data_IF_745925850962
#
_entry.id   IF_745925850962
#
_cell.length_a   1.000
_cell.length_b   1.000
_cell.length_c   1.000
_cell.angle_alpha   90.00
_cell.angle_beta   90.00
_cell.angle_gamma   90.00
#
_symmetry.space_group_name_H-M   'P 1'
#
loop_
_entity.id
_entity.type
_entity.pdbx_description
1 polymer ?
#
# COMPACT_ATOMS: atom_id res chain seq x y z
N UNK A 1 -16.64 -3.24 0.88
CA UNK A 1 -15.53 -3.69 1.40
C UNK A 1 -15.34 -5.40 1.08
N UNK A 2 -16.49 -5.92 1.23
CA UNK A 2 -16.09 -7.40 1.31
C UNK A 2 -16.37 -8.07 -0.17
N UNK A 3 -16.97 -6.95 -1.64
CA UNK A 3 -16.62 -7.79 -2.68
C UNK A 3 -14.78 -7.49 -3.45
N UNK A 4 -14.45 -6.34 -2.96
CA UNK A 4 -13.19 -6.12 -3.53
C UNK A 4 -12.38 -6.58 -2.70
N UNK A 5 -12.23 -7.29 -1.31
CA UNK A 5 -11.80 -8.49 -0.67
C UNK A 5 -11.48 -9.65 -1.23
N UNK A 6 -12.82 -10.35 -1.88
CA UNK A 6 -12.99 -11.44 -2.54
C UNK A 6 -12.13 -11.23 -3.60
N UNK A 7 -12.57 -10.17 -4.24
CA UNK A 7 -11.66 -10.08 -5.78
C UNK A 7 -10.41 -10.47 -5.80
N UNK A 8 -10.13 -9.35 -4.87
CA UNK A 8 -8.32 -9.70 -4.46
C UNK A 8 -7.87 -10.58 -4.42
N UNK A 9 -8.50 -11.74 -3.56
CA UNK A 9 -7.96 -13.13 -3.66
C UNK A 9 -7.91 -13.66 -4.43
N UNK A 10 -8.87 -13.65 -5.43
CA UNK A 10 -9.10 -14.57 -6.65
C UNK A 10 -8.07 -13.98 -7.61
N UNK A 11 -7.96 -13.00 -7.99
CA UNK A 11 -7.38 -12.50 -8.88
C UNK A 11 -5.51 -11.74 -9.02
N UNK A 12 -5.08 -11.59 -7.54
CA UNK A 12 -4.05 -10.88 -7.32
C UNK A 12 -4.32 -9.72 -7.55
N UNK A 13 -3.00 -8.67 -6.75
CA UNK A 13 -2.81 -7.32 -7.33
C UNK A 13 -2.88 -6.85 -7.86
N UNK A 14 -1.71 -7.23 -8.89
CA UNK A 14 -1.71 -6.74 -10.43
C UNK A 14 -2.57 -7.04 -11.01
N UNK A 15 -3.31 -7.84 -11.14
CA UNK A 15 -4.40 -8.13 -12.17
C UNK A 15 -5.86 -7.28 -12.00
N UNK A 16 -5.64 -6.95 -10.46
CA UNK A 16 -7.09 -6.08 -9.84
C UNK A 16 -6.99 -4.52 -10.50
N UNK A 17 -5.48 -3.73 -10.25
CA UNK A 17 -4.75 -2.92 -11.02
C UNK A 17 -5.12 -2.77 -12.05
N UNK A 18 -4.63 -3.74 -13.18
CA UNK A 18 -4.79 -3.95 -14.39
C UNK A 18 -6.05 -3.92 -14.83
N UNK A 19 -7.26 -4.58 -14.54
CA UNK A 19 -8.63 -4.40 -14.68
C UNK A 19 -8.90 -3.52 -14.60
N UNK A 20 -8.87 -2.56 -13.21
CA UNK A 20 -9.08 -1.61 -12.84
C UNK A 20 -8.86 -0.34 -13.72
N UNK A 21 -7.27 -0.38 -13.82
CA UNK A 21 -7.14 0.75 -14.96
C UNK A 21 -7.56 0.92 -16.15
N UNK A 22 -7.96 -0.42 -17.11
CA UNK A 22 -8.61 -0.73 -18.24
C UNK A 22 -9.67 -0.39 -18.33
N UNK A 23 -10.62 -0.72 -17.18
CA UNK A 23 -12.22 -0.31 -16.68
C UNK A 23 -12.28 1.73 -17.02
N UNK A 24 -11.25 2.02 -16.17
CA UNK A 24 -11.17 3.73 -15.84
C UNK A 24 -10.55 4.00 -17.03
N UNK A 25 -10.29 3.92 -18.01
CA UNK A 25 -9.49 4.17 -19.41
C UNK A 25 -10.65 4.09 -20.60
N UNK A 26 -11.43 2.67 -20.11
CA UNK A 26 -12.07 2.86 -21.12
C UNK A 26 -13.31 3.68 -20.55
N UNK A 27 -14.18 3.82 -19.49
CA UNK A 27 -14.99 5.20 -19.45
C UNK A 27 -14.59 6.38 -19.04
N UNK A 28 -13.25 6.40 -19.61
CA UNK A 28 -13.27 8.00 -20.35
C UNK A 28 -13.29 7.81 -21.82
N UNK A 29 -12.88 6.81 -22.36
CA UNK A 29 -13.29 6.96 -23.97
C UNK A 29 -14.40 7.06 -23.88
N UNK A 30 -15.44 6.32 -23.48
CA UNK A 30 -17.06 5.82 -23.36
C UNK A 30 -17.71 7.62 -23.33
N UNK A 31 -16.81 8.26 -22.12
CA UNK A 31 -17.28 9.65 -21.39
C UNK A 31 -17.14 10.27 -22.69
N UNK A 32 -15.99 10.77 -23.44
CA UNK A 32 -15.35 11.11 -24.33
C UNK A 32 -16.17 11.34 -25.70
N UNK A 33 -16.77 10.28 -26.07
CA UNK A 33 -17.27 10.06 -27.35
C UNK A 33 -18.64 9.85 -27.15
N UNK A 34 -19.29 9.90 -25.95
CA UNK A 34 -20.88 9.70 -26.02
C UNK A 34 -21.91 10.89 -26.10
N UNK A 35 -22.50 10.36 -26.62
CA UNK A 35 -23.56 11.82 -26.51
C UNK A 35 -24.46 11.16 -25.95
N UNK A 36 -24.93 10.42 -25.15
CA UNK A 36 -26.18 10.45 -24.40
C UNK A 36 -26.03 10.40 -22.88
N UNK A 37 -26.80 10.94 -22.57
CA UNK A 37 -26.24 11.20 -20.79
C UNK A 37 -26.53 9.71 -19.78
N UNK A 38 -27.47 9.06 -20.31
CA UNK A 38 -27.43 7.68 -19.34
C UNK A 38 -25.87 6.96 -19.59
N UNK A 39 -25.40 6.83 -20.99
CA UNK A 39 -24.08 6.02 -21.04
C UNK A 39 -23.29 6.70 -20.57
N UNK A 40 -22.78 8.37 -20.57
CA UNK A 40 -22.05 9.29 -19.53
C UNK A 40 -22.13 8.19 -18.11
N UNK A 41 -23.06 8.68 -17.50
CA UNK A 41 -23.41 8.12 -16.42
C UNK A 41 -22.74 6.79 -15.90
N UNK A 42 -23.43 6.30 -16.60
CA UNK A 42 -22.81 4.38 -16.57
C UNK A 42 -21.39 4.04 -16.69
N UNK A 43 -20.65 5.16 -17.44
CA UNK A 43 -19.08 4.96 -17.12
C UNK A 43 -18.75 5.52 -16.20
N UNK A 44 -19.07 6.60 -16.06
CA UNK A 44 -18.46 7.29 -14.42
C UNK A 44 -18.71 6.89 -13.28
N UNK A 45 -19.72 5.67 -13.21
CA UNK A 45 -20.04 4.46 -12.40
C UNK A 45 -19.21 3.71 -12.40
N UNK A 46 -18.86 3.25 -13.09
CA UNK A 46 -17.89 2.29 -13.69
C UNK A 46 -16.53 2.51 -13.24
N UNK A 47 -15.88 4.19 -13.80
CA UNK A 47 -14.98 5.16 -13.58
C UNK A 47 -14.92 4.68 -12.03
N UNK A 48 -15.71 5.20 -10.96
CA UNK A 48 -15.65 5.68 -9.87
C UNK A 48 -15.14 4.41 -9.32
N UNK A 49 -16.70 2.98 -9.18
CA UNK A 49 -15.65 1.89 -9.14
C UNK A 49 -14.56 1.19 -8.84
N UNK A 50 -13.94 1.55 -10.62
CA UNK A 50 -12.74 0.92 -10.70
C UNK A 50 -11.53 1.41 -9.75
N UNK A 51 -11.70 2.85 -9.84
CA UNK A 51 -11.04 3.93 -9.39
C UNK A 51 -10.76 3.23 -7.58
N UNK A 52 -11.83 2.98 -7.13
CA UNK A 52 -11.80 2.54 -5.21
C UNK A 52 -11.40 1.07 -5.32
N UNK A 53 -11.39 0.94 -5.96
CA UNK A 53 -10.63 -0.70 -6.74
C UNK A 53 -9.43 -0.84 -6.39
N UNK A 54 -8.84 0.18 -7.04
CA UNK A 54 -7.49 0.58 -7.27
C UNK A 54 -6.63 0.81 -6.18
N UNK A 55 -7.63 2.38 -5.81
CA UNK A 55 -6.78 3.12 -4.38
C UNK A 55 -6.48 1.61 -3.15
N UNK A 56 -7.99 1.24 -2.92
CA UNK A 56 -7.56 0.47 -1.52
C UNK A 56 -7.11 -0.80 -1.56
N UNK A 57 -6.48 -1.39 -3.26
CA UNK A 57 -5.66 -2.33 -3.57
C UNK A 57 -4.72 -1.34 -3.42
N UNK A 58 -3.90 -0.32 -3.89
CA UNK A 58 -2.48 0.66 -3.32
C UNK A 58 -2.37 1.21 -1.92
N UNK A 59 -3.46 1.48 -1.47
CA UNK A 59 -3.33 1.14 0.10
C UNK A 59 -2.91 0.02 0.67
N UNK A 60 -3.84 -0.82 0.18
CA UNK A 60 -3.24 -2.53 1.10
C UNK A 60 -1.79 -2.96 1.02
N UNK A 61 -1.44 -3.04 -0.47
CA UNK A 61 -0.24 -2.88 -1.15
C UNK A 61 1.21 -2.27 -0.13
N UNK A 62 0.36 -0.88 0.09
CA UNK A 62 1.67 -0.17 1.12
C UNK A 62 1.81 -0.34 2.25
N UNK A 63 0.92 -1.17 2.79
CA UNK A 63 0.92 -1.38 4.37
C UNK A 63 1.32 -2.63 4.28
N UNK A 64 1.40 -3.66 3.42
CA UNK A 64 1.60 -5.03 3.70
C UNK A 64 2.96 -5.71 3.01
N UNK A 65 3.50 -4.24 2.47
CA UNK A 65 4.63 -4.43 1.67
C UNK A 65 6.15 -4.04 2.92
N UNK A 66 5.61 -3.33 4.05
CA UNK A 66 6.70 -2.54 4.71
C UNK A 66 6.68 -3.11 6.48
N UNK A 67 8.00 -3.24 6.77
CA UNK A 67 7.67 -3.69 8.51
C UNK A 67 6.96 -2.59 9.51
N UNK A 68 6.36 -3.13 10.44
CA UNK A 68 5.54 -2.55 10.80
C UNK A 68 6.26 -0.69 11.47
N UNK A 69 7.17 -0.90 11.60
CA UNK A 69 7.86 0.35 12.28
C UNK A 69 8.29 1.02 11.35
N UNK A 70 8.27 0.99 10.52
CA UNK A 70 8.09 2.01 8.82
C UNK A 70 6.94 2.30 8.39
N UNK A 71 5.97 1.98 8.74
CA UNK A 71 4.29 1.39 8.22
C UNK A 71 4.01 2.90 7.91
N UNK A 72 4.37 3.25 9.12
CA UNK A 72 3.37 4.92 9.09
C UNK A 72 4.67 6.03 7.65
N UNK A 73 5.53 5.43 7.90
CA UNK A 73 6.51 6.45 7.10
C UNK A 73 5.91 6.34 5.41
N UNK A 74 6.09 5.07 4.82
CA UNK A 74 5.69 4.33 3.90
C UNK A 74 4.19 5.22 3.32
N UNK A 75 3.07 5.24 4.81
CA UNK A 75 1.83 5.69 4.39
C UNK A 75 1.73 6.90 3.87
N UNK A 76 2.66 7.86 5.11
CA UNK A 76 2.51 9.05 4.77
C UNK A 76 3.05 9.58 3.61
N UNK A 77 4.43 8.99 2.64
CA UNK A 77 4.81 9.23 1.65
C UNK A 77 3.70 8.74 0.40
N UNK A 78 3.50 7.80 0.32
CA UNK A 78 2.37 7.07 -0.61
C UNK A 78 0.94 8.20 -0.38
N UNK A 79 0.70 9.12 0.66
CA UNK A 79 -0.41 9.49 0.87
C UNK A 79 -0.19 11.14 0.22
N UNK A 80 1.25 11.35 0.50
CA UNK A 80 1.56 12.69 -0.18
C UNK A 80 1.84 12.65 -1.86
N UNK A 81 2.57 11.42 -2.20
CA UNK A 81 2.76 11.48 -4.10
C UNK A 81 1.40 11.63 -4.32
N UNK A 82 -0.17 11.03 -3.38
CA UNK A 82 -1.30 10.76 -4.40
C UNK A 82 -1.44 11.99 -4.38
N UNK A 83 -2.33 12.65 -2.97
CA UNK A 83 -2.31 14.10 -2.96
C UNK A 83 -1.71 14.84 -3.64
N UNK A 84 -0.17 15.20 -3.97
CA UNK A 84 0.36 16.19 -5.00
C UNK A 84 0.26 15.66 -6.28
N UNK A 85 0.47 14.25 -6.40
CA UNK A 85 -0.44 13.83 -7.90
C UNK A 85 -1.78 14.74 -8.46
N UNK A 86 -2.98 14.23 -7.37
CA UNK A 86 -3.72 15.27 -7.99
C UNK A 86 -3.71 16.89 -7.74
N UNK A 87 -3.09 17.47 -7.24
CA UNK A 87 -3.05 18.84 -7.55
C UNK A 87 -2.26 19.29 -8.56
N UNK A 88 -1.26 18.41 -9.03
CA UNK A 88 -0.41 18.76 -10.28
C UNK A 88 -1.26 18.10 -11.57
N UNK A 89 -1.96 17.39 -11.22
CA UNK A 89 -2.70 16.49 -12.12
C UNK A 89 -3.71 17.16 -12.54
N UNK A 90 -4.43 18.14 -11.35
CA UNK A 90 -5.87 18.66 -12.06
C UNK A 90 -5.25 19.77 -12.83
N UNK A 91 -4.32 20.74 -12.19
CA UNK A 91 -4.27 21.85 -12.91
C UNK A 91 -3.58 21.86 -14.39
N UNK A 92 -2.62 20.55 -14.90
CA UNK A 92 -2.20 19.95 -16.29
C UNK A 92 -3.54 19.63 -16.74
N UNK A 93 -4.31 19.36 -16.38
CA UNK A 93 -5.40 18.54 -17.28
C UNK A 93 -6.65 19.07 -17.74
N UNK A 94 -6.88 20.30 -16.37
CA UNK A 94 -7.43 21.41 -16.61
C UNK A 94 -6.91 22.54 -18.00
N UNK A 95 -5.69 22.66 -17.72
CA UNK A 95 -4.96 23.48 -18.99
C UNK A 95 -4.96 22.82 -20.36
N UNK A 96 -4.84 21.23 -20.07
CA UNK A 96 -5.24 21.03 -21.44
C UNK A 96 -6.83 20.58 -21.90
N UNK A 97 -7.31 20.65 -21.06
CA UNK A 97 -8.77 20.74 -21.88
C UNK A 97 -9.32 22.10 -22.27
N UNK A 98 -9.01 23.13 -21.47
CA UNK A 98 -8.93 24.63 -21.73
C UNK A 98 -8.41 24.60 -23.80
N UNK A 99 -7.04 24.08 -23.81
CA UNK A 99 -6.42 24.32 -24.78
C UNK A 99 -7.18 23.33 -25.95
N UNK A 100 -7.23 22.02 -25.61
CA UNK A 100 -7.68 20.72 -26.73
C UNK A 100 -9.31 20.23 -26.62
N UNK A 101 -9.69 21.14 -25.88
CA UNK A 101 -11.51 20.52 -25.41
C UNK A 101 -11.19 19.17 -24.31
N UNK A 102 -12.24 19.61 -24.07
CA UNK A 102 -12.73 18.44 -23.05
C UNK A 102 -12.56 16.89 -23.50
N UNK A 103 -12.97 16.85 -24.69
CA UNK A 103 -12.73 15.78 -25.21
C UNK A 103 -11.79 14.91 -25.87
N UNK A 104 -10.95 15.65 -26.58
CA UNK A 104 -9.45 15.67 -26.50
C UNK A 104 -8.51 15.21 -25.27
N UNK A 105 -8.57 16.19 -24.22
CA UNK A 105 -8.26 15.80 -22.83
C UNK A 105 -8.44 14.14 -22.39
N UNK A 106 -9.75 14.19 -22.16
CA UNK A 106 -10.43 12.51 -22.16
C UNK A 106 -9.81 11.58 -23.19
N UNK A 107 -9.77 11.82 -23.95
CA UNK A 107 -9.09 10.26 -24.95
C UNK A 107 -7.47 10.69 -24.76
N UNK A 108 -6.81 11.81 -24.44
CA UNK A 108 -5.63 11.20 -24.50
C UNK A 108 -5.09 11.33 -22.92
N UNK A 109 -6.04 11.51 -21.78
CA UNK A 109 -5.61 11.09 -20.51
C UNK A 109 -5.93 9.18 -20.84
N UNK A 110 -6.82 8.27 -21.49
CA UNK A 110 -6.91 7.40 -22.21
C UNK A 110 -6.07 6.67 -22.23
N UNK A 111 -5.15 7.30 -23.32
CA UNK A 111 -4.30 7.01 -23.83
C UNK A 111 -2.79 6.94 -22.80
N UNK A 112 -2.35 8.03 -21.91
CA UNK A 112 -1.92 8.15 -20.80
C UNK A 112 -1.84 7.01 -19.93
N UNK A 113 -3.41 7.03 -19.74
CA UNK A 113 -3.73 5.71 -18.79
C UNK A 113 -2.98 4.00 -19.17
N UNK A 114 -3.45 4.00 -20.68
CA UNK A 114 -2.95 2.73 -21.09
C UNK A 114 -1.09 2.44 -21.32
N UNK A 115 -0.97 3.73 -21.59
CA UNK A 115 0.76 3.70 -21.26
C UNK A 115 1.23 3.89 -20.03
N UNK A 116 0.61 3.87 -18.82
CA UNK A 116 0.97 4.14 -17.87
C UNK A 116 1.03 2.30 -17.16
N UNK A 117 -0.18 2.04 -17.94
CA UNK A 117 -0.47 0.01 -17.64
C UNK A 117 0.93 -0.71 -18.10
N UNK A 118 1.41 -0.32 -19.52
CA UNK A 118 2.27 -0.81 -20.00
C UNK A 118 3.55 -0.54 -19.37
N UNK A 119 3.82 0.55 -19.16
CA UNK A 119 4.93 1.08 -18.18
C UNK A 119 5.18 0.30 -16.67
N UNK A 120 4.10 0.42 -16.22
CA UNK A 120 4.23 -0.66 -14.91
C UNK A 120 4.43 -2.28 -15.04
N UNK A 121 4.48 -2.60 -16.08
CA UNK A 121 4.83 -4.09 -16.35
C UNK A 121 5.71 -4.81 -15.52
N UNK A 122 6.84 -3.68 -15.51
CA UNK A 122 8.55 -4.31 -14.96
C UNK A 122 8.26 -3.94 -13.46
N UNK A 123 7.63 -3.05 -13.14
CA UNK A 123 7.11 -2.74 -11.46
C UNK A 123 6.60 -3.78 -10.99
N UNK A 124 6.76 -5.13 -10.60
CA UNK A 124 5.41 -5.74 -10.13
C UNK A 124 4.79 -5.56 -8.71
N UNK A 125 3.86 -5.43 -8.20
CA UNK A 125 3.17 -5.83 -7.12
C UNK A 125 3.79 -6.66 -6.32
N UNK A 126 4.50 -6.47 -5.27
CA UNK A 126 5.17 -7.68 -4.89
C UNK A 126 4.38 -7.43 -3.17
N UNK A 127 3.44 -8.22 -2.40
CA UNK A 127 3.03 -8.29 -1.31
C UNK A 127 4.31 -9.32 -0.62
N UNK A 128 5.11 -8.76 0.34
CA UNK A 128 6.06 -9.06 1.07
C UNK A 128 5.00 -9.88 1.83
N UNK A 129 5.50 -11.44 1.24
CA UNK A 129 5.22 -12.43 2.30
C UNK A 129 4.76 -12.25 3.68
N UNK A 130 4.28 -12.63 5.10
CA UNK A 130 4.51 -12.73 6.15
C UNK A 130 5.84 -13.53 6.63
N UNK A 131 6.00 -14.15 5.52
CA UNK A 131 7.57 -15.29 6.25
C UNK A 131 8.43 -14.19 5.58
N UNK A 132 9.09 -13.06 5.08
CA UNK A 132 10.15 -12.15 5.50
C UNK A 132 10.22 -11.48 6.43
N UNK A 133 9.01 -11.14 6.92
CA UNK A 133 9.00 -10.73 8.47
C UNK A 133 9.20 -12.41 8.87
N UNK A 134 10.32 -13.15 9.51
CA UNK A 134 11.21 -13.80 10.59
C UNK A 134 10.33 -14.01 11.30
N UNK A 135 9.00 -13.80 11.54
CA UNK A 135 8.46 -14.36 13.66
C UNK A 135 9.25 -15.30 13.78
N UNK A 136 10.29 -15.01 14.44
CA UNK A 136 10.81 -15.95 15.75
C UNK A 136 9.75 -16.12 15.95
N UNK A 137 9.50 -17.95 16.00
CA UNK A 137 8.42 -18.45 16.81
C UNK A 137 8.67 -17.74 18.27
N UNK A 138 7.90 -17.19 18.92
CA UNK A 138 7.41 -16.74 19.76
C UNK A 138 7.60 -18.21 20.65
N UNK A 139 8.77 -18.73 21.54
CA UNK A 139 9.21 -20.10 21.61
C UNK A 139 7.46 -20.04 22.76
N UNK A 140 6.85 -21.67 21.99
CA UNK A 140 5.90 -22.62 22.40
C UNK A 140 5.89 -21.87 24.43
N UNK A 141 7.06 -22.08 24.76
CA UNK A 141 7.90 -22.41 26.23
C UNK A 141 7.36 -20.79 27.03
N UNK A 142 6.90 -19.55 26.41
CA UNK A 142 6.39 -18.91 27.31
C UNK A 142 4.92 -19.26 28.42
N UNK A 143 5.66 -20.16 28.90
CA UNK A 143 4.71 -20.94 30.09
C UNK A 143 4.90 -19.36 31.17
N UNK A 144 3.66 -18.81 31.59
CA UNK A 144 3.45 -17.85 31.94
C UNK A 144 2.67 -18.48 33.43
N UNK A 145 3.73 -19.71 34.07
CA UNK A 145 3.12 -20.54 34.91
C UNK A 145 1.84 -19.92 35.85
N UNK A 146 1.75 -18.51 36.40
CA UNK A 146 1.10 -17.73 36.80
C UNK A 146 0.75 -17.10 36.58
N UNK A 147 -0.73 -15.88 36.28
CA UNK A 147 -0.81 -14.76 35.82
C UNK A 147 -0.64 -13.38 36.73
N UNK A 148 0.68 -12.76 36.57
CA UNK A 148 0.81 -11.95 37.35
C UNK A 148 -0.17 -11.04 37.98
N UNK A 149 -0.26 -10.99 39.21
CA UNK A 149 -1.16 -9.87 39.96
C UNK A 149 -0.54 -8.29 39.58
N UNK A 150 -1.64 -7.77 39.04
CA UNK A 150 -1.93 -6.27 38.33
C UNK A 150 -1.32 -5.34 39.60
N UNK A 151 -1.00 -5.68 40.84
CA UNK A 151 -0.59 -4.97 42.00
C UNK A 151 1.20 -5.25 42.69
N UNK A 152 1.32 -6.33 41.91
CA UNK A 152 2.66 -7.02 42.13
C UNK A 152 3.68 -6.62 41.90
N UNK A 153 3.92 -4.74 41.62
CA UNK A 153 5.48 -3.85 41.68
C UNK A 153 6.04 -4.18 40.52
N UNK A 154 7.22 -3.81 40.58
CA UNK A 154 7.80 -3.54 39.49
C UNK A 154 7.87 -4.95 38.30
N UNK A 155 7.53 -5.65 37.34
CA UNK A 155 7.84 -6.69 36.74
C UNK A 155 9.56 -6.37 36.01
N UNK A 156 9.89 -7.19 36.34
CA UNK A 156 11.61 -7.65 36.01
C UNK A 156 11.41 -8.52 34.49
N UNK A 157 11.62 -8.11 33.44
CA UNK A 157 12.11 -8.77 31.91
C UNK A 157 13.38 -9.05 31.48
N UNK A 158 13.63 -10.35 31.68
CA UNK A 158 14.81 -11.18 31.44
C UNK A 158 14.78 -11.39 29.74
N UNK A 159 15.84 -11.26 28.96
CA UNK A 159 15.49 -11.38 27.77
C UNK A 159 16.84 -11.93 27.68
N UNK A 160 16.52 -13.36 27.01
CA UNK A 160 17.71 -14.61 27.03
C UNK A 160 18.15 -14.33 25.10
N UNK A 161 19.49 -14.20 24.56
CA UNK A 161 19.62 -14.20 23.68
C UNK A 161 21.01 -14.90 23.63
N UNK A 162 20.05 -16.31 22.26
CA UNK A 162 21.45 -17.53 21.97
C UNK A 162 21.56 -17.00 20.56
N UNK A 163 23.42 -16.85 20.98
CA UNK A 163 24.38 -16.37 19.77
C UNK A 163 25.19 -17.24 19.72
N UNK A 164 25.89 -17.17 18.35
CA UNK A 164 26.95 -18.03 17.75
C UNK A 164 27.91 -17.02 19.05
N UNK A 165 28.77 -18.49 19.46
CA UNK A 165 30.10 -17.78 19.89
C UNK A 165 31.28 -16.83 19.46
N UNK A 166 31.28 -16.73 18.29
CA UNK A 166 32.18 -15.39 17.43
C UNK A 166 31.22 -14.07 17.96
N UNK A 167 30.05 -14.27 17.69
CA UNK A 167 29.21 -12.74 18.09
C UNK A 167 28.66 -12.55 19.52
N UNK A 168 29.13 -13.13 20.30
CA UNK A 168 29.29 -12.62 22.08
C UNK A 168 29.81 -11.73 22.20
N UNK A 169 31.35 -11.10 21.53
CA UNK A 169 31.50 -9.93 22.20
C UNK A 169 31.55 -8.28 21.59
N UNK A 170 30.71 -9.20 19.87
CA UNK A 170 30.38 -7.72 19.09
C UNK A 170 28.71 -7.18 20.04
N UNK A 171 28.70 -8.47 20.16
CA UNK A 171 26.64 -8.16 20.91
C UNK A 171 26.71 -7.52 22.29
N UNK A 172 27.58 -7.80 23.14
CA UNK A 172 28.52 -7.39 24.44
C UNK A 172 28.14 -5.82 24.35
N UNK A 173 28.92 -5.24 23.46
CA UNK A 173 29.69 -4.39 23.05
C UNK A 173 28.54 -3.32 22.65
N UNK A 174 27.31 -3.47 21.68
CA UNK A 174 26.52 -3.11 21.06
C UNK A 174 25.57 -2.90 22.13
N UNK A 175 25.22 -3.81 22.73
CA UNK A 175 23.88 -3.58 24.37
C UNK A 175 24.82 -2.64 25.39
N UNK A 176 25.88 -2.73 25.00
CA UNK A 176 27.15 -1.96 26.22
C UNK A 176 26.67 -0.33 25.90
N UNK A 177 26.46 0.07 24.60
CA UNK A 177 26.31 1.24 24.19
C UNK A 177 24.30 1.56 24.26
N UNK A 178 24.13 0.80 24.25
CA UNK A 178 22.30 0.69 24.22
C UNK A 178 22.08 1.19 25.86
N UNK A 179 22.95 0.93 26.51
CA UNK A 179 22.70 1.10 28.50
C UNK A 179 22.17 2.78 28.37
N UNK A 180 22.99 3.40 27.95
CA UNK A 180 22.79 4.85 28.53
C UNK A 180 21.28 5.53 27.84
N UNK A 181 20.54 5.56 27.09
CA UNK A 181 19.25 5.57 26.65
C UNK A 181 18.38 5.18 27.56
N UNK A 182 18.38 3.97 27.97
CA UNK A 182 16.98 2.88 28.53
C UNK A 182 16.92 3.85 30.25
N UNK A 183 17.84 4.22 30.66
CA UNK A 183 17.64 5.12 32.22
C UNK A 183 16.73 6.10 32.34
N UNK A 184 16.06 6.50 31.36
CA UNK A 184 15.05 7.91 31.62
C UNK A 184 13.65 7.27 31.18
#
# INVERSE_FOLDING_TARGET
GLVIGRLRQRLGLERLVAIGGVVFGGAMVVSALSHTRVLTYAALVLAGGSWMAVMSTYNTATQTSVPPWVRARATSMHTLCALGSFAIGSAFWGALSDILGLTAALLVGAVAMAAGLVLARPFPLRMSGLTEVTQVPLSQDLFVAHEPDPEAGPVAVEIGYRLKPEAVAAFLDDVSQLRGPRRR
#
